data_IF_567983327671
#
_entry.id   IF_567983327671
#
_cell.length_a   1.000
_cell.length_b   1.000
_cell.length_c   1.000
_cell.angle_alpha   90.00
_cell.angle_beta   90.00
_cell.angle_gamma   90.00
#
_symmetry.space_group_name_H-M   'P 1'
#
loop_
_entity.id
_entity.type
_entity.pdbx_description
1 polymer ?
#
# COMPACT_ATOMS: atom_id res chain seq x y z
N UNK A 1 3.89 3.25 -27.34
CA UNK A 1 4.39 2.04 -26.16
C UNK A 1 3.95 2.39 -24.70
N UNK A 2 4.38 3.58 -24.35
CA UNK A 2 3.19 3.75 -22.91
C UNK A 2 2.05 4.25 -23.44
N UNK A 3 1.50 5.04 -24.00
CA UNK A 3 -0.04 5.28 -24.00
C UNK A 3 -1.02 3.53 -24.60
N UNK A 4 0.00 2.77 -24.86
CA UNK A 4 -0.38 0.97 -25.09
C UNK A 4 -1.00 0.57 -23.61
N UNK A 5 -0.19 1.06 -22.89
CA UNK A 5 -0.62 0.34 -21.54
C UNK A 5 -0.65 1.14 -20.38
N UNK A 6 -1.33 2.57 -20.77
CA UNK A 6 -2.06 3.43 -20.04
C UNK A 6 -3.15 2.76 -19.06
N UNK A 7 -3.90 1.80 -19.53
CA UNK A 7 -4.52 0.86 -19.39
C UNK A 7 -4.41 0.06 -17.92
N UNK A 8 -3.23 -0.28 -18.08
CA UNK A 8 -2.66 -1.21 -16.52
C UNK A 8 -2.36 -0.18 -15.36
N UNK A 9 -2.71 0.68 -15.20
CA UNK A 9 -2.35 1.64 -14.57
C UNK A 9 -3.59 3.17 -14.13
N UNK A 10 -4.59 2.71 -13.66
CA UNK A 10 -5.83 3.69 -13.35
C UNK A 10 -6.70 3.50 -12.33
N UNK A 11 -7.24 4.40 -11.61
CA UNK A 11 -8.00 4.49 -10.92
C UNK A 11 -9.37 4.05 -10.95
N UNK A 12 -9.61 2.45 -10.44
CA UNK A 12 -10.81 1.75 -10.78
C UNK A 12 -12.53 2.82 -10.77
N UNK A 13 -12.93 2.20 -11.23
CA UNK A 13 -14.06 2.57 -11.32
C UNK A 13 -15.32 2.36 -10.26
N UNK A 14 -16.39 2.46 -9.76
CA UNK A 14 -17.28 1.68 -8.56
C UNK A 14 -17.06 0.77 -8.84
N UNK A 15 -18.01 0.13 -10.13
CA UNK A 15 -17.79 -1.96 -10.70
C UNK A 15 -16.60 -1.86 -10.00
N UNK A 16 -15.67 -2.11 -10.49
CA UNK A 16 -14.20 -2.57 -10.69
C UNK A 16 -13.97 -2.51 -9.04
N UNK A 17 -13.83 -1.09 -8.15
CA UNK A 17 -13.83 -1.69 -6.72
C UNK A 17 -14.73 -2.45 -6.17
N UNK A 18 -16.12 -2.93 -6.34
CA UNK A 18 -16.57 -3.41 -5.87
C UNK A 18 -16.43 -5.05 -6.43
N UNK A 19 -15.55 -5.71 -7.14
CA UNK A 19 -14.64 -7.17 -7.62
C UNK A 19 -13.50 -6.83 -6.86
N UNK A 20 -13.00 -5.79 -6.42
CA UNK A 20 -11.54 -5.63 -5.70
C UNK A 20 -12.15 -5.82 -4.20
N UNK A 21 -13.12 -5.65 -3.69
CA UNK A 21 -13.99 -5.93 -2.35
C UNK A 21 -14.43 -7.15 -2.04
N UNK A 22 -15.09 -7.93 -3.41
CA UNK A 22 -15.27 -9.33 -3.33
C UNK A 22 -13.30 -10.30 -2.85
N UNK A 23 -12.67 -9.65 -3.92
CA UNK A 23 -11.36 -10.17 -3.76
C UNK A 23 -10.67 -10.28 -2.91
N UNK A 24 -10.97 -9.12 -2.13
CA UNK A 24 -10.41 -9.11 -0.67
C UNK A 24 -10.71 -9.65 0.45
N UNK A 25 -12.45 -10.13 0.52
CA UNK A 25 -13.08 -10.76 1.10
C UNK A 25 -12.83 -12.21 0.94
N UNK A 26 -12.65 -13.06 -0.52
CA UNK A 26 -12.27 -14.18 -0.92
C UNK A 26 -10.75 -14.26 -0.25
N UNK A 27 -10.19 -13.57 -0.28
CA UNK A 27 -8.33 -14.40 0.23
C UNK A 27 -7.95 -13.90 1.70
N UNK A 28 -8.64 -13.00 1.96
CA UNK A 28 -8.74 -12.21 3.36
C UNK A 28 -9.69 -12.20 4.56
N UNK A 29 -10.81 -12.89 4.60
CA UNK A 29 -11.74 -12.77 4.69
C UNK A 29 -12.16 -11.67 5.22
N UNK A 30 -12.08 -10.57 4.55
CA UNK A 30 -11.85 -8.98 5.18
C UNK A 30 -12.84 -8.00 4.10
N UNK A 31 -14.58 -8.33 4.16
CA UNK A 31 -15.25 -7.81 3.66
C UNK A 31 -15.41 -6.32 3.41
N UNK A 32 -15.80 -5.61 2.36
CA UNK A 32 -15.37 -4.08 2.25
C UNK A 32 -14.23 -3.68 2.12
N UNK A 33 -13.14 -3.81 2.56
CA UNK A 33 -12.04 -3.75 2.22
C UNK A 33 -11.60 -3.46 0.47
N UNK A 34 -11.23 -2.33 0.06
CA UNK A 34 -11.16 -2.15 -1.47
C UNK A 34 -10.07 -1.52 -1.68
N UNK A 35 -9.26 -2.08 -0.98
CA UNK A 35 -7.13 -1.93 -1.46
C UNK A 35 -6.55 -1.86 0.05
N UNK A 36 -5.30 -2.43 -0.27
CA UNK A 36 -4.10 -1.47 0.49
C UNK A 36 -3.24 -0.37 0.07
N UNK A 37 -2.93 0.26 1.61
CA UNK A 37 -2.49 1.82 1.00
C UNK A 37 -1.16 1.76 1.97
N UNK A 38 -0.26 2.13 1.04
CA UNK A 38 1.23 2.29 1.75
C UNK A 38 2.34 3.41 1.28
N UNK A 39 3.32 4.25 1.54
CA UNK A 39 3.83 5.06 1.32
C UNK A 39 5.49 4.68 1.42
N UNK A 40 5.92 4.84 0.36
CA UNK A 40 7.65 4.02 0.38
C UNK A 40 8.79 5.13 -0.18
N UNK A 41 9.68 5.28 0.10
CA UNK A 41 11.08 6.13 0.13
C UNK A 41 11.47 5.71 -1.29
N UNK A 42 11.31 5.84 -2.22
CA UNK A 42 12.22 5.66 -3.51
C UNK A 42 13.59 6.50 -3.25
N UNK A 43 14.51 5.92 -3.28
CA UNK A 43 15.95 6.08 -3.19
C UNK A 43 16.85 6.85 -4.45
N UNK A 44 16.84 8.08 -4.42
CA UNK A 44 17.50 8.93 -5.20
C UNK A 44 18.72 9.29 -5.06
N UNK A 45 19.64 9.37 -6.23
CA UNK A 45 20.65 10.06 -6.38
C UNK A 45 20.23 11.74 -5.90
N UNK A 46 21.09 12.87 -5.16
CA UNK A 46 20.72 13.76 -4.65
C UNK A 46 20.77 14.62 -6.53
N UNK A 47 19.90 14.95 -6.47
CA UNK A 47 19.80 16.34 -8.01
C UNK A 47 20.68 17.31 -7.53
N UNK A 48 21.32 18.04 -8.61
CA UNK A 48 22.78 18.85 -8.52
C UNK A 48 22.01 20.13 -8.02
N UNK A 49 22.48 20.40 -6.77
CA UNK A 49 22.32 21.90 -5.75
C UNK A 49 21.21 21.83 -5.39
N UNK A 50 19.87 20.93 -4.85
CA UNK A 50 19.00 20.55 -4.27
C UNK A 50 19.02 20.85 -2.89
N UNK A 51 20.37 21.23 -2.31
CA UNK A 51 20.97 21.20 -0.85
C UNK A 51 19.85 20.13 0.11
N UNK A 52 19.34 20.28 1.14
CA UNK A 52 18.07 19.08 1.88
C UNK A 52 17.24 18.89 1.44
N UNK A 53 16.59 19.38 0.28
CA UNK A 53 15.16 19.16 -0.33
C UNK A 53 14.81 17.72 -0.38
N UNK A 54 15.63 16.95 -0.81
CA UNK A 54 15.13 15.36 -1.37
C UNK A 54 15.50 14.49 -0.17
N UNK A 55 16.63 15.29 1.48
CA UNK A 55 17.32 14.31 2.18
C UNK A 55 16.06 13.98 3.22
N UNK A 56 15.85 12.90 2.98
CA UNK A 56 14.83 12.21 4.36
C UNK A 56 15.26 11.92 5.90
N UNK A 57 14.35 11.36 6.50
CA UNK A 57 15.17 10.71 8.13
C UNK A 57 15.37 10.01 8.32
N UNK A 58 15.28 9.47 6.95
CA UNK A 58 16.41 7.91 7.24
C UNK A 58 17.78 8.26 6.31
N UNK A 59 18.64 9.39 6.15
CA UNK A 59 19.17 9.82 5.76
C UNK A 59 19.76 9.52 4.28
N UNK A 60 18.72 9.90 3.59
CA UNK A 60 18.86 9.43 2.19
C UNK A 60 18.33 10.43 1.50
N UNK A 61 18.51 10.54 -0.07
CA UNK A 61 17.91 11.27 -0.93
C UNK A 61 16.34 10.33 -1.19
N UNK A 62 15.39 10.87 -1.08
CA UNK A 62 14.51 10.15 -1.69
C UNK A 62 13.17 11.04 -2.55
N UNK A 63 12.08 10.16 -3.55
CA UNK A 63 11.06 10.49 -3.71
C UNK A 63 9.89 9.61 -2.79
N UNK A 64 9.06 10.24 -2.94
CA UNK A 64 7.77 9.33 -1.92
C UNK A 64 6.65 8.90 -2.47
N UNK A 65 6.52 7.43 -2.89
CA UNK A 65 5.71 7.25 -3.55
C UNK A 65 4.66 6.44 -2.63
N UNK A 66 3.32 6.99 -2.65
CA UNK A 66 2.15 6.81 -2.17
C UNK A 66 1.52 5.75 -3.39
N UNK A 67 1.13 4.18 -2.78
CA UNK A 67 0.61 3.38 -3.79
C UNK A 67 -0.79 2.64 -3.14
N UNK A 68 -2.01 2.59 -3.70
CA UNK A 68 -3.10 2.04 -3.54
C UNK A 68 -2.96 0.37 -4.53
N UNK A 69 -2.69 -1.05 -3.97
CA UNK A 69 -3.03 -1.52 -4.46
C UNK A 69 -4.23 -2.81 -4.47
N UNK A 70 -4.95 -3.48 -5.39
CA UNK A 70 -5.87 -4.58 -4.95
C UNK A 70 -5.45 -5.99 -4.20
N UNK A 71 -6.89 -6.66 -4.59
CA UNK A 71 -6.56 -8.15 -4.15
C UNK A 71 -5.64 -8.75 -4.75
N UNK A 72 -5.03 -8.52 -6.14
CA UNK A 72 -4.30 -9.00 -6.97
C UNK A 72 -2.87 -8.67 -7.38
N UNK A 73 -2.42 -8.06 -6.15
CA UNK A 73 -1.25 -7.21 -6.15
C UNK A 73 -0.94 -6.18 -7.10
N UNK A 74 -2.18 -6.07 -8.10
CA UNK A 74 -1.96 -4.95 -9.36
C UNK A 74 -2.07 -3.51 -8.39
N UNK A 75 -1.12 -2.45 -8.75
CA UNK A 75 -1.31 -0.78 -8.62
C UNK A 75 -2.68 -0.69 -8.96
N UNK A 76 -3.41 0.23 -8.51
CA UNK A 76 -4.47 1.07 -8.65
C UNK A 76 -4.03 2.51 -8.58
N UNK A 77 -3.12 2.97 -8.05
CA UNK A 77 -3.34 4.57 -7.57
C UNK A 77 -1.87 4.44 -7.10
N UNK A 78 -0.98 5.59 -7.67
CA UNK A 78 -0.05 6.08 -7.42
C UNK A 78 -0.06 7.40 -7.47
N UNK A 79 0.93 8.17 -6.36
CA UNK A 79 0.96 9.26 -6.18
C UNK A 79 2.58 9.71 -5.83
N UNK A 80 3.27 10.86 -6.01
CA UNK A 80 4.59 11.09 -5.58
C UNK A 80 4.82 12.81 -5.23
N UNK A 81 5.92 12.52 -4.31
CA UNK A 81 6.14 14.08 -3.55
C UNK A 81 7.82 13.87 -3.33
N UNK A 82 8.08 15.26 -3.01
CA UNK A 82 9.00 15.28 -2.67
C UNK A 82 9.64 14.59 -0.86
N UNK A 83 10.82 13.51 -1.33
CA UNK A 83 10.93 13.23 0.13
C UNK A 83 11.90 14.11 1.35
N UNK A 84 11.27 15.51 1.74
CA UNK A 84 11.98 16.23 2.44
C UNK A 84 11.81 16.20 3.98
N UNK A 85 12.84 16.19 4.47
CA UNK A 85 13.16 15.81 6.18
C UNK A 85 12.04 16.25 7.05
N UNK A 86 11.13 15.87 7.74
CA UNK A 86 9.81 16.39 8.36
C UNK A 86 8.58 17.07 8.18
N UNK A 87 8.68 16.82 6.43
CA UNK A 87 7.73 17.55 5.66
C UNK A 87 6.43 16.51 4.99
N UNK A 88 7.01 15.16 5.24
CA UNK A 88 5.83 14.51 4.78
C UNK A 88 5.98 13.10 5.27
N UNK A 89 5.10 12.88 5.94
CA UNK A 89 4.26 11.38 6.69
C UNK A 89 3.51 10.47 5.34
N UNK A 90 3.00 9.25 5.58
CA UNK A 90 2.36 8.93 4.98
C UNK A 90 0.71 9.44 4.91
N UNK A 91 0.38 10.43 6.06
CA UNK A 91 -0.97 10.88 6.07
C UNK A 91 -0.72 12.44 5.54
N UNK A 92 0.28 13.06 5.68
CA UNK A 92 0.34 14.19 4.85
C UNK A 92 0.50 13.83 3.51
N UNK A 93 1.37 13.22 3.17
CA UNK A 93 1.20 12.80 1.86
C UNK A 93 -0.01 12.67 1.42
N UNK A 94 -1.19 11.34 1.76
CA UNK A 94 -1.82 11.11 1.29
C UNK A 94 -3.55 12.55 1.43
N UNK A 95 -3.29 13.10 2.67
CA UNK A 95 -3.93 14.87 2.34
C UNK A 95 -3.71 15.27 1.46
N UNK A 96 -2.45 15.48 0.35
CA UNK A 96 -1.97 16.50 -0.41
C UNK A 96 -2.43 15.57 -1.28
N UNK A 97 -2.88 14.19 -1.63
CA UNK A 97 -3.17 13.25 -2.93
C UNK A 97 -3.97 14.03 -3.79
N UNK A 98 -4.61 13.52 -4.63
CA UNK A 98 -6.08 13.97 -5.16
C UNK A 98 -6.89 12.63 -4.59
N UNK A 99 -6.32 11.71 -4.00
CA UNK A 99 -7.42 10.36 -3.61
C UNK A 99 -8.05 11.51 -2.36
N UNK A 100 -7.57 11.50 -1.75
CA UNK A 100 -8.01 12.39 -0.86
C UNK A 100 -9.61 12.67 -0.50
N UNK A 101 -9.80 13.78 -1.87
CA UNK A 101 -11.10 14.63 -1.35
C UNK A 101 -12.17 13.84 -2.20
N UNK A 102 -11.95 12.87 -2.97
CA UNK A 102 -12.82 11.98 -3.51
C UNK A 102 -12.86 10.83 -2.32
N UNK A 103 -12.21 10.62 -1.42
CA UNK A 103 -12.01 9.54 -0.69
C UNK A 103 -13.26 10.24 0.89
N UNK A 104 -13.01 11.58 1.05
CA UNK A 104 -13.53 12.39 2.05
C UNK A 104 -15.20 12.60 1.48
N UNK A 105 -15.40 12.97 0.20
CA UNK A 105 -16.80 12.98 -0.46
C UNK A 105 -17.46 11.80 -0.45
N UNK A 106 -16.59 10.74 -0.09
CA UNK A 106 -17.37 9.52 -0.40
C UNK A 106 -17.66 9.00 -1.47
N UNK A 107 -17.60 9.36 -2.75
CA UNK A 107 -17.47 9.19 -3.94
C UNK A 107 -16.87 7.77 -4.99
N UNK A 108 -15.40 7.70 -4.55
CA UNK A 108 -14.34 6.65 -4.83
C UNK A 108 -15.21 5.21 -4.71
N UNK A 109 -15.57 4.49 -3.64
CA UNK A 109 -15.48 4.03 -3.22
C UNK A 109 -17.04 3.13 -3.01
N UNK A 110 -17.24 2.24 -2.70
CA UNK A 110 -18.53 1.04 -2.81
C UNK A 110 -19.04 1.79 -1.74
N UNK A 111 -20.36 1.88 -1.45
CA UNK A 111 -21.39 1.75 -0.17
C UNK A 111 -20.61 0.75 1.11
N UNK A 112 -19.61 1.97 1.76
CA UNK A 112 -18.96 1.17 3.00
C UNK A 112 -17.53 0.23 2.76
N UNK A 113 -17.34 0.40 1.65
CA UNK A 113 -16.40 0.17 0.51
C UNK A 113 -15.02 0.86 2.02
N UNK A 114 -13.51 0.38 2.45
CA UNK A 114 -12.55 1.32 2.92
C UNK A 114 -11.33 0.73 2.72
N UNK A 115 -9.92 1.68 2.31
CA UNK A 115 -8.96 1.11 2.20
C UNK A 115 -8.09 0.74 3.99
N UNK A 116 -7.18 -0.07 3.78
CA UNK A 116 -6.34 -0.55 4.91
C UNK A 116 -4.72 0.25 4.89
N UNK A 117 -4.56 0.96 5.84
CA UNK A 117 -3.52 1.51 6.01
C UNK A 117 -2.38 1.36 7.40
N UNK A 118 -1.30 1.70 7.00
CA UNK A 118 -0.28 1.73 7.86
C UNK A 118 -0.87 2.88 9.21
N UNK A 119 0.11 2.61 10.57
CA UNK A 119 -0.15 3.66 11.69
C UNK A 119 0.22 5.07 11.25
N UNK A 120 0.87 5.54 10.22
CA UNK A 120 0.80 6.54 9.90
C UNK A 120 -0.28 7.33 9.44
N UNK A 121 -1.62 6.46 8.92
CA UNK A 121 -2.45 7.11 8.23
C UNK A 121 -3.45 7.32 9.57
N UNK A 122 -4.36 8.40 9.28
CA UNK A 122 -5.81 8.51 9.83
C UNK A 122 -6.54 7.22 10.33
N UNK A 123 -7.15 7.68 11.30
CA UNK A 123 -8.62 6.34 11.34
C UNK A 123 -9.52 7.09 11.08
N UNK A 124 -10.13 6.62 9.70
CA UNK A 124 -11.35 7.10 9.09
C UNK A 124 -12.53 6.09 8.23
N UNK A 125 -13.72 6.81 7.87
CA UNK A 125 -14.66 5.26 7.55
C UNK A 125 -14.14 4.55 6.51
N UNK A 126 -13.49 5.44 5.60
CA UNK A 126 -13.13 4.82 4.09
C UNK A 126 -11.59 4.41 4.43
N UNK A 127 -10.61 4.11 5.50
CA UNK A 127 -9.51 4.30 5.49
C UNK A 127 -9.22 3.86 7.06
N UNK A 128 -9.26 2.56 7.57
CA UNK A 128 -8.73 1.47 8.31
C UNK A 128 -7.06 1.02 8.67
N UNK A 129 -7.53 1.09 10.29
CA UNK A 129 -6.01 0.52 10.27
C UNK A 129 -6.16 0.28 11.80
N UNK A 130 -4.56 -0.65 11.92
CA UNK A 130 -4.71 -1.66 13.29
C UNK A 130 -4.94 -1.36 14.64
N UNK A 131 -5.16 -1.61 15.78
CA UNK A 131 -5.30 -1.42 17.26
C UNK A 131 -3.53 -1.44 17.54
N UNK A 132 -3.19 0.31 18.53
CA UNK A 132 -1.89 0.62 18.54
C UNK A 132 -1.97 -0.56 19.91
N UNK A 133 -0.72 -0.60 20.31
CA UNK A 133 -0.52 -0.96 21.58
C UNK A 133 -0.77 -2.08 22.60
N UNK A 134 -0.28 -2.83 23.21
CA UNK A 134 -1.05 -3.90 23.70
C UNK A 134 -2.94 -3.91 23.35
N UNK A 135 -2.91 -4.86 22.47
CA UNK A 135 -4.42 -4.92 22.11
C UNK A 135 -4.73 -6.44 23.03
N UNK A 136 -5.90 -6.33 23.21
CA UNK A 136 -7.08 -7.33 23.81
C UNK A 136 -6.84 -8.63 22.82
N UNK A 137 -7.74 -9.99 23.33
CA UNK A 137 -7.23 -10.86 22.70
C UNK A 137 -8.13 -10.82 21.20
N UNK A 138 -9.36 -9.54 21.14
CA UNK A 138 -10.55 -9.71 20.05
C UNK A 138 -9.82 -8.66 19.31
N UNK A 139 -8.38 -8.01 19.83
CA UNK A 139 -8.14 -7.00 19.22
C UNK A 139 -6.62 -7.28 18.21
N UNK A 140 -6.00 -8.67 18.89
CA UNK A 140 -5.74 -9.53 17.96
C UNK A 140 -6.06 -10.27 17.31
N UNK A 141 -7.08 -10.67 17.06
CA UNK A 141 -7.61 -11.27 15.75
C UNK A 141 -8.02 -10.11 14.88
N UNK A 142 -8.48 -9.00 15.27
CA UNK A 142 -8.68 -8.15 14.10
C UNK A 142 -7.41 -7.64 13.48
N UNK A 143 -6.42 -7.55 14.41
CA UNK A 143 -5.05 -6.47 13.93
C UNK A 143 -4.01 -8.10 13.08
N UNK A 144 -4.60 -9.54 13.44
CA UNK A 144 -3.99 -10.41 12.33
C UNK A 144 -4.90 -10.42 11.05
N UNK A 145 -5.74 -10.20 10.88
CA UNK A 145 -6.58 -10.13 9.51
C UNK A 145 -6.79 -9.17 9.23
N UNK A 146 -6.20 -8.20 9.83
CA UNK A 146 -6.02 -6.44 9.24
C UNK A 146 -4.38 -6.45 8.27
N UNK A 147 -3.49 -6.94 9.14
CA UNK A 147 -2.10 -7.31 8.37
C UNK A 147 -2.15 -8.01 7.58
N UNK A 148 -2.59 -9.27 7.54
CA UNK A 148 -3.01 -10.40 5.91
C UNK A 148 -3.24 -9.29 5.04
N UNK A 149 -4.32 -8.32 5.05
CA UNK A 149 -4.96 -7.71 4.44
C UNK A 149 -3.74 -6.63 3.46
N UNK A 150 -3.18 -5.83 4.58
CA UNK A 150 -2.18 -5.17 4.17
C UNK A 150 -1.10 -5.33 3.59
N UNK A 151 -0.66 -6.18 4.15
CA UNK A 151 0.56 -7.28 3.37
C UNK A 151 0.54 -6.84 1.58
N UNK A 152 -0.55 -7.47 1.07
CA UNK A 152 -0.46 -7.05 -0.10
C UNK A 152 0.50 -6.38 -0.74
N UNK A 153 0.38 -4.43 -0.27
CA UNK A 153 0.72 -3.66 -0.61
C UNK A 153 2.45 -3.98 -0.63
N UNK A 154 2.99 -4.74 0.54
CA UNK A 154 4.25 -4.80 0.43
C UNK A 154 4.52 -5.66 -0.36
N UNK A 155 3.59 -7.04 -0.39
CA UNK A 155 4.28 -7.80 -1.39
C UNK A 155 4.08 -6.99 -2.87
N UNK A 156 3.81 -6.35 -3.18
CA UNK A 156 3.13 -5.88 -4.73
C UNK A 156 4.63 -5.11 -4.68
N UNK A 157 4.57 -3.94 -3.84
CA UNK A 157 6.50 -3.42 -4.06
C UNK A 157 7.26 -4.14 -3.89
N UNK A 158 7.48 -5.57 -3.03
CA UNK A 158 8.74 -6.10 -2.80
C UNK A 158 8.96 -6.97 -4.21
N UNK A 159 8.02 -7.73 -5.14
CA UNK A 159 8.07 -8.26 -6.35
C UNK A 159 8.46 -7.19 -7.54
N UNK A 160 8.03 -6.04 -7.28
CA UNK A 160 8.15 -5.07 -8.28
C UNK A 160 9.45 -4.81 -7.70
N UNK A 161 10.54 -4.67 -6.36
CA UNK A 161 11.32 -4.51 -6.61
C UNK A 161 12.82 -5.23 -7.02
N UNK A 162 12.18 -6.61 -6.84
CA UNK A 162 12.65 -7.82 -6.78
C UNK A 162 12.71 -7.97 -8.85
N UNK A 163 11.92 -7.48 -9.35
CA UNK A 163 11.80 -8.17 -10.53
C UNK A 163 12.30 -6.96 -11.60
N UNK A 164 12.11 -5.82 -11.39
CA UNK A 164 12.99 -4.33 -12.39
C UNK A 164 14.53 -3.90 -11.12
N UNK A 165 14.91 -4.92 -10.41
CA UNK A 165 16.40 -4.03 -10.10
C UNK A 165 16.60 -2.73 -9.90
N UNK A 166 16.35 -1.82 -10.67
CA UNK A 166 16.36 -0.45 -10.45
C UNK A 166 16.09 0.51 -9.31
N UNK A 167 14.95 -0.24 -8.84
CA UNK A 167 14.64 0.53 -7.12
C UNK A 167 14.97 -0.30 -5.76
N UNK A 168 16.41 -1.14 -6.41
CA UNK A 168 17.27 -1.85 -5.38
C UNK A 168 18.22 -0.85 -4.88
N UNK A 169 18.37 -0.12 -6.01
CA UNK A 169 19.73 1.34 -5.52
C UNK A 169 18.77 2.18 -5.82
N UNK A 170 19.79 3.51 -5.17
CA UNK A 170 19.91 4.69 -5.44
C UNK A 170 19.13 5.34 -7.02
N UNK A 171 18.31 5.73 -7.58
CA UNK A 171 17.89 6.03 -8.89
C UNK A 171 19.20 7.61 -9.41
N UNK A 172 19.64 6.81 -10.16
CA UNK A 172 20.78 7.98 -10.64
C UNK A 172 20.41 8.43 -11.88
N UNK A 173 18.85 9.27 -12.04
CA UNK A 173 18.32 10.07 -12.86
C UNK A 173 17.62 11.05 -12.46
N UNK A 174 17.76 12.27 -13.42
CA UNK A 174 17.03 13.41 -13.16
C UNK A 174 15.64 13.49 -12.25
N UNK A 175 14.99 13.61 -12.03
CA UNK A 175 13.76 13.79 -10.63
C UNK A 175 12.40 13.34 -11.99
N UNK A 176 12.13 14.35 -12.72
CA UNK A 176 11.01 13.64 -13.75
C UNK A 176 11.60 12.29 -14.70
N UNK A 177 12.51 12.04 -15.00
CA UNK A 177 12.82 10.77 -15.11
C UNK A 177 12.82 9.91 -14.90
N UNK A 178 12.98 9.61 -13.16
CA UNK A 178 13.02 8.53 -12.19
C UNK A 178 11.70 8.83 -11.73
N UNK A 179 10.32 9.72 -11.95
CA UNK A 179 9.24 9.35 -11.68
C UNK A 179 8.25 8.61 -13.23
N UNK A 180 8.76 9.54 -14.06
CA UNK A 180 8.22 8.39 -15.63
C UNK A 180 8.77 6.98 -15.18
N UNK A 181 9.89 6.49 -14.86
CA UNK A 181 10.32 5.29 -14.72
C UNK A 181 9.77 4.50 -13.91
N UNK A 182 9.31 5.02 -12.54
CA UNK A 182 8.46 4.53 -11.53
C UNK A 182 7.46 4.42 -11.93
N UNK A 183 6.00 5.19 -12.30
CA UNK A 183 5.05 5.06 -12.92
C UNK A 183 5.29 3.94 -14.19
N UNK A 184 5.96 3.93 -14.95
CA UNK A 184 6.40 2.84 -16.31
C UNK A 184 6.80 1.10 -15.82
N UNK A 185 7.70 1.48 -14.38
CA UNK A 185 7.49 0.07 -13.99
C UNK A 185 6.67 -0.55 -13.42
N UNK A 186 5.32 0.20 -12.83
CA UNK A 186 4.71 0.01 -11.95
C UNK A 186 3.13 -0.49 -13.11
N UNK A 187 2.93 0.67 -14.18
CA UNK A 187 2.43 0.12 -15.49
C UNK A 187 2.67 -2.04 -15.61
N UNK A 188 4.17 -1.71 -16.34
CA UNK A 188 4.49 -3.09 -16.57
C UNK A 188 4.28 -3.83 -15.34
N UNK A 189 4.49 -4.35 -14.39
CA UNK A 189 4.12 -4.79 -13.08
C UNK A 189 2.57 -5.39 -13.17
N UNK A 190 0.92 -4.35 -13.55
CA UNK A 190 0.54 -4.61 -13.28
C UNK A 190 0.07 -5.60 -14.97
N UNK A 191 0.77 -4.94 -16.18
CA UNK A 191 1.02 -5.96 -17.05
C UNK A 191 1.41 -7.18 -17.26
N UNK A 192 2.50 -7.43 -16.10
CA UNK A 192 3.12 -8.67 -16.44
C UNK A 192 2.37 -9.88 -15.68
N UNK A 193 1.26 -8.86 -14.47
CA UNK A 193 0.81 -9.70 -13.71
C UNK A 193 -0.47 -10.47 -14.55
N UNK A 194 -1.15 -9.37 -15.31
CA UNK A 194 -2.61 -10.06 -15.86
C UNK A 194 -1.81 -10.82 -16.78
N UNK A 195 -0.81 -10.66 -18.03
CA UNK A 195 -0.57 -11.17 -19.02
C UNK A 195 0.40 -13.06 -18.56
N UNK A 196 1.23 -12.79 -17.66
CA UNK A 196 2.11 -13.76 -17.61
C UNK A 196 2.14 -13.51 -16.05
N UNK A 197 1.39 -14.65 -15.41
CA UNK A 197 0.99 -14.59 -13.84
C UNK A 197 2.19 -15.75 -13.32
N UNK A 198 2.37 -16.88 -14.02
CA UNK A 198 3.07 -17.80 -13.50
C UNK A 198 4.74 -17.53 -13.45
N UNK A 199 4.97 -16.79 -14.78
CA UNK A 199 6.69 -16.51 -15.33
C UNK A 199 6.76 -15.27 -14.51
N UNK A 200 5.93 -14.48 -14.32
CA UNK A 200 6.28 -13.14 -13.40
C UNK A 200 6.40 -13.25 -11.69
N UNK A 201 5.28 -14.18 -11.41
CA UNK A 201 5.23 -14.04 -9.54
C UNK A 201 4.89 -15.73 -9.60
N UNK A 202 6.25 -16.58 -9.70
CA UNK A 202 5.73 -18.34 -9.50
C UNK A 202 5.84 -18.23 -8.28
N UNK A 203 5.02 -19.99 -8.29
CA UNK A 203 5.12 -19.71 -6.54
C UNK A 203 6.24 -20.05 -5.57
N UNK A 204 5.39 -18.81 -4.20
CA UNK A 204 6.71 -19.27 -3.37
C UNK A 204 7.08 -17.47 -3.66
N UNK A 205 6.71 -16.82 -4.29
CA UNK A 205 6.80 -15.23 -4.64
C UNK A 205 5.95 -14.36 -3.76
N UNK A 206 5.45 -14.56 -2.74
CA UNK A 206 4.26 -13.75 -2.63
C UNK A 206 4.33 -14.76 -0.91
N UNK A 207 4.25 -13.88 0.02
CA UNK A 207 3.84 -14.33 1.40
C UNK A 207 2.56 -15.10 1.50
N UNK A 208 2.86 -16.07 1.92
CA UNK A 208 1.20 -17.30 2.31
C UNK A 208 1.56 -17.87 3.87
N UNK A 209 0.27 -17.75 4.15
CA UNK A 209 0.04 -18.44 5.59
C UNK A 209 -0.11 -19.64 5.66
N UNK A 210 0.74 -20.97 6.06
CA UNK A 210 -0.12 -22.22 6.15
C UNK A 210 -1.04 -22.04 7.02
N UNK A 211 -2.13 -22.21 6.63
CA UNK A 211 -3.49 -22.06 8.35
C UNK A 211 -3.12 -23.79 8.72
N UNK A 212 -2.11 -24.91 8.30
CA UNK A 212 -1.89 -26.32 8.84
C UNK A 212 -0.88 -26.20 9.47
N UNK A 213 0.10 -25.34 9.65
CA UNK A 213 1.12 -25.34 10.24
C UNK A 213 1.19 -24.09 11.02
N UNK A 214 0.50 -22.97 11.41
CA UNK A 214 0.35 -22.08 11.55
C UNK A 214 1.69 -21.33 11.35
N UNK A 215 1.97 -21.16 10.51
CA UNK A 215 3.04 -20.36 9.93
C UNK A 215 2.82 -19.52 8.60
N UNK A 216 3.76 -18.30 9.24
CA UNK A 216 4.01 -17.53 7.76
C UNK A 216 5.01 -17.95 6.68
N UNK A 217 4.75 -17.83 5.44
CA UNK A 217 6.03 -18.41 5.00
C UNK A 217 6.01 -16.90 3.86
N UNK A 218 6.90 -16.40 3.84
CA UNK A 218 8.10 -15.46 3.60
C UNK A 218 8.31 -15.73 2.18
N UNK A 219 7.67 -14.93 0.83
CA UNK A 219 7.87 -14.69 -0.41
C UNK A 219 9.32 -14.42 -1.15
N UNK A 220 9.69 -14.93 -1.54
CA UNK A 220 10.95 -15.18 -2.32
C UNK A 220 11.64 -13.91 -1.96
N UNK A 221 11.02 -12.64 -2.32
CA UNK A 221 11.65 -11.23 -2.59
C UNK A 221 12.11 -11.11 -1.06
N UNK A 222 11.58 -11.16 -0.34
CA UNK A 222 12.33 -10.99 1.48
C UNK A 222 13.46 -11.20 1.28
N UNK A 223 14.42 -12.06 0.50
CA UNK A 223 15.73 -12.69 1.11
C UNK A 223 16.05 -12.26 -0.59
N UNK A 224 15.61 -11.99 -1.66
CA UNK A 224 16.73 -11.42 -2.60
C UNK A 224 16.95 -10.21 -2.32
N UNK A 225 16.67 -8.92 -1.90
CA UNK A 225 16.20 -7.54 -2.18
C UNK A 225 15.93 -6.76 -0.18
N UNK A 226 16.77 -5.60 -0.31
CA UNK A 226 16.67 -4.87 1.01
C UNK A 226 15.00 -4.47 0.59
N UNK A 227 13.68 -4.41 1.36
CA UNK A 227 12.96 -3.49 0.77
C UNK A 227 12.91 -2.23 1.18
N UNK A 228 11.85 -1.68 0.38
CA UNK A 228 12.00 -0.32 0.55
C UNK A 228 11.56 0.39 1.21
N UNK A 229 12.43 1.47 2.00
CA UNK A 229 12.32 2.15 3.19
C UNK A 229 10.06 2.50 3.60
N UNK A 230 9.94 2.26 4.18
CA UNK A 230 8.40 3.09 4.84
C UNK A 230 8.54 4.12 5.43
N UNK A 231 7.44 5.18 4.79
CA UNK A 231 7.82 6.63 5.70
C UNK A 231 7.50 6.54 7.17
N UNK A 232 8.15 7.26 7.80
CA UNK A 232 7.92 7.49 9.37
C UNK A 232 6.10 8.20 9.46
N UNK A 233 5.55 7.67 10.84
CA UNK A 233 4.72 8.23 11.30
C UNK A 233 5.06 9.53 11.95
N UNK A 234 4.68 10.92 11.45
CA UNK A 234 4.56 12.15 12.18
C UNK A 234 3.69 12.09 13.08
N UNK A 235 3.57 13.00 13.86
CA UNK A 235 2.49 13.05 15.01
C UNK A 235 1.28 14.31 14.62
N UNK A 236 0.92 14.13 13.02
CA UNK A 236 -0.55 14.34 12.83
C UNK A 236 -1.63 13.92 13.64
N UNK A 237 -2.35 15.10 14.34
CA UNK A 237 -3.27 14.83 14.97
C UNK A 237 -4.18 14.00 14.56
N UNK A 238 -4.24 12.43 14.70
CA UNK A 238 -5.03 11.45 13.82
C UNK A 238 -6.41 11.12 14.44
N UNK A 239 -7.12 12.48 15.13
CA UNK A 239 -7.96 12.49 16.05
C UNK A 239 -9.34 11.48 15.53
N UNK A 240 -9.83 10.38 15.10
CA UNK A 240 -10.82 9.52 14.80
C UNK A 240 -12.21 9.95 14.67
N UNK A 241 -12.65 10.14 13.89
CA UNK A 241 -13.93 10.60 14.61
C UNK A 241 -15.08 9.31 15.19
N UNK A 242 -15.97 9.14 15.95
CA UNK A 242 -16.88 8.19 16.71
C UNK A 242 -16.76 7.18 15.64
N UNK A 243 -17.39 7.39 13.84
CA UNK A 243 -17.80 6.57 13.64
C UNK A 243 -17.00 5.77 12.54
N UNK A 244 -15.90 6.04 12.64
CA UNK A 244 -14.58 5.73 12.19
C UNK A 244 -14.48 4.18 13.19
N UNK A 245 -14.14 4.68 14.90
CA UNK A 245 -14.17 3.42 15.67
C UNK A 245 -15.04 2.28 15.68
N UNK A 246 -16.49 3.08 15.79
CA UNK A 246 -17.70 1.95 15.79
C UNK A 246 -17.30 1.19 14.47
N UNK A 247 -16.69 1.33 13.37
CA UNK A 247 -16.90 1.01 12.04
C UNK A 247 -15.73 -0.43 12.16
N UNK A 248 -14.33 -0.18 12.88
CA UNK A 248 -13.17 -1.05 13.27
C UNK A 248 -13.56 -2.10 14.51
N UNK A 249 -14.55 -1.42 15.27
CA UNK A 249 -15.35 -1.99 16.43
C UNK A 249 -16.36 -3.04 15.63
N UNK A 250 -17.16 -2.43 14.47
CA UNK A 250 -17.53 -3.47 14.03
C UNK A 250 -16.82 -4.97 13.45
N UNK A 251 -15.74 -4.15 13.01
CA UNK A 251 -15.41 -5.54 12.18
C UNK A 251 -14.26 -6.12 13.38
N UNK A 252 -14.12 -6.10 14.50
CA UNK A 252 -13.23 -6.42 15.55
C UNK A 252 -13.86 -7.82 16.05
N UNK A 253 -15.83 -7.12 16.49
CA UNK A 253 -16.54 -8.35 16.37
C UNK A 253 -17.46 -9.47 15.48
N UNK A 254 -16.92 -8.96 14.19
CA UNK A 254 -16.88 -9.93 13.35
C UNK A 254 -16.05 -10.72 12.99
N UNK A 255 -14.85 -10.62 12.92
CA UNK A 255 -14.03 -11.69 12.83
C UNK A 255 -13.80 -12.49 14.17
N UNK A 256 -14.06 -12.28 15.72
CA UNK A 256 -14.25 -12.64 16.91
C UNK A 256 -15.16 -13.59 16.57
N UNK A 257 -16.37 -13.79 16.07
CA UNK A 257 -17.67 -14.64 15.83
C UNK A 257 -17.26 -15.43 14.77
N UNK A 258 -16.23 -15.34 13.92
CA UNK A 258 -15.69 -16.75 13.29
C UNK A 258 -14.59 -17.21 13.13
N UNK A 259 -14.40 -17.17 14.17
CA UNK A 259 -12.78 -17.66 15.18
C UNK A 259 -13.72 -18.43 16.32
N UNK A 260 -14.75 -18.07 16.67
CA UNK A 260 -15.56 -19.57 17.39
C UNK A 260 -16.38 -20.74 16.81
#
# INVERSE_FOLDING_TARGET
>A
MYEALDEYLQVPEKREWEDIQVGFHRRWNFPGCCGAVDGKHVVIQAPPNCGSEYYNYKGTNSLVLLAVVDHDYCFKYIKYTIGSYGRNSDGGVFQASSLYPVLENGSLLPEGGFLVGDDAFPLKTYLLKRYPNEPTIAEKIYNYRFTSARRIVENAVGILVSRFRVWAKPIQLQEETAIKMIRNTCVLHNWLRKSSLHTYTPPGSIDYEDIVNFTTNLGTWRSEINALPSIACSRINNRSKITAEKLREKYKFFFVLRVL
#
